data_IF_033279945111
#
_entry.id   IF_033279945111
#
_cell.length_a   1.000
_cell.length_b   1.000
_cell.length_c   1.000
_cell.angle_alpha   90.00
_cell.angle_beta   90.00
_cell.angle_gamma   90.00
#
_symmetry.space_group_name_H-M   'P 1'
#
loop_
_entity.id
_entity.type
_entity.pdbx_description
1 polymer ?
#
# COMPACT_ATOMS: atom_id res chain seq x y z
N UNK A 1 13.63 -31.01 -9.57
CA UNK A 1 13.89 -29.07 -8.86
C UNK A 1 12.95 -28.42 -9.13
N UNK A 2 12.08 -28.62 -8.12
CA UNK A 2 11.07 -27.86 -7.51
C UNK A 2 11.39 -25.81 -8.02
N UNK A 3 11.09 -25.62 -8.48
CA UNK A 3 11.24 -23.93 -8.80
C UNK A 3 10.20 -23.00 -7.69
N UNK A 4 11.47 -22.22 -6.83
CA UNK A 4 11.09 -21.50 -5.86
C UNK A 4 9.95 -20.76 -6.30
N UNK A 5 9.06 -20.62 -6.41
CA UNK A 5 7.97 -19.81 -6.44
C UNK A 5 8.52 -18.09 -5.95
N UNK A 6 8.69 -17.32 -6.97
CA UNK A 6 8.63 -15.97 -6.29
C UNK A 6 7.46 -15.86 -5.58
N UNK A 7 8.16 -14.86 -4.46
CA UNK A 7 7.00 -14.02 -3.25
C UNK A 7 5.99 -13.13 -4.37
N UNK A 8 4.91 -13.23 -4.43
CA UNK A 8 4.00 -12.11 -5.31
C UNK A 8 3.73 -10.84 -4.23
N UNK A 9 4.23 -9.72 -4.89
CA UNK A 9 4.29 -8.34 -4.29
C UNK A 9 3.38 -7.25 -4.53
N UNK A 10 2.54 -6.81 -4.03
CA UNK A 10 1.39 -5.70 -4.29
C UNK A 10 2.21 -4.83 -4.07
N UNK A 11 2.09 -3.42 -4.75
CA UNK A 11 2.66 -2.05 -4.55
C UNK A 11 1.71 -0.98 -4.61
N UNK A 12 1.16 -0.87 -3.14
CA UNK A 12 -0.24 -0.51 -2.93
C UNK A 12 -0.42 1.32 -2.74
N UNK A 13 -0.67 1.95 -3.14
CA UNK A 13 -0.45 3.45 -3.17
C UNK A 13 -1.71 4.15 -3.24
N UNK A 14 -1.96 5.82 -3.20
CA UNK A 14 -2.82 6.45 -3.98
C UNK A 14 -2.04 7.31 -5.38
N UNK A 15 -2.39 8.26 -5.98
CA UNK A 15 -2.18 9.01 -6.91
C UNK A 15 -0.75 10.11 -6.35
N UNK A 16 -0.25 10.72 -7.00
CA UNK A 16 0.75 11.71 -6.66
C UNK A 16 1.84 11.47 -5.64
N UNK A 17 2.04 12.13 -4.07
CA UNK A 17 3.15 11.85 -3.44
C UNK A 17 3.52 10.56 -3.11
N UNK A 18 1.73 9.42 -2.32
CA UNK A 18 2.05 8.50 -1.95
C UNK A 18 2.75 7.37 -3.54
N UNK A 19 2.48 7.70 -4.49
CA UNK A 19 2.93 6.83 -5.73
C UNK A 19 4.56 7.30 -5.75
N UNK A 20 4.93 8.50 -5.92
CA UNK A 20 6.56 8.90 -5.64
C UNK A 20 7.06 8.22 -4.46
N UNK A 21 6.63 8.24 -3.46
CA UNK A 21 7.35 7.76 -2.06
C UNK A 21 7.26 6.33 -2.28
N UNK A 22 6.35 5.39 -2.93
CA UNK A 22 6.43 4.30 -2.74
C UNK A 22 7.62 3.90 -4.04
N UNK A 23 7.75 4.52 -5.21
CA UNK A 23 8.58 4.35 -6.15
C UNK A 23 10.28 4.46 -5.43
N UNK A 24 10.52 5.46 -4.69
CA UNK A 24 11.90 5.84 -4.27
C UNK A 24 12.04 4.22 -3.29
N UNK A 25 11.18 4.26 -2.31
CA UNK A 25 11.24 2.83 -1.12
C UNK A 25 11.45 1.43 -1.97
N UNK A 26 10.65 1.44 -3.12
CA UNK A 26 10.85 0.47 -3.90
C UNK A 26 12.14 -0.20 -4.85
N UNK A 27 12.58 0.99 -5.21
CA UNK A 27 13.51 1.17 -5.94
C UNK A 27 13.79 0.30 -7.02
N UNK A 28 14.64 -1.06 -7.52
CA UNK A 28 14.64 -1.49 -8.15
C UNK A 28 13.66 -3.39 -8.04
N UNK A 29 13.15 -3.06 -6.68
CA UNK A 29 12.32 -4.30 -6.24
C UNK A 29 11.38 -5.09 -7.65
N UNK A 30 10.61 -4.22 -8.01
CA UNK A 30 10.17 -4.44 -9.14
C UNK A 30 10.40 -5.31 -10.33
N UNK A 31 12.09 -5.23 -10.48
CA UNK A 31 12.88 -6.13 -11.98
C UNK A 31 12.55 -7.30 -11.10
N UNK A 32 13.01 -7.55 -10.05
CA UNK A 32 13.85 -8.81 -8.97
C UNK A 32 12.45 -9.93 -8.51
N UNK A 33 11.33 -9.14 -8.17
CA UNK A 33 10.16 -10.50 -7.90
C UNK A 33 8.79 -10.22 -8.80
N UNK A 34 7.73 -11.10 -8.93
CA UNK A 34 6.82 -11.10 -9.08
C UNK A 34 5.80 -9.73 -8.63
N UNK A 35 6.04 -8.64 -9.07
CA UNK A 35 5.32 -7.31 -8.18
C UNK A 35 4.10 -6.91 -9.51
N UNK A 36 2.72 -6.61 -8.80
CA UNK A 36 1.98 -5.78 -9.01
C UNK A 36 1.62 -4.59 -8.59
N UNK A 37 1.10 -3.56 -9.33
CA UNK A 37 0.56 -2.18 -8.35
C UNK A 37 -0.71 -1.83 -8.44
N UNK A 38 -1.18 -1.46 -7.11
CA UNK A 38 -2.66 -1.22 -6.81
C UNK A 38 -2.90 -0.04 -6.74
N UNK A 39 -3.44 1.23 -7.22
CA UNK A 39 -3.71 2.51 -7.30
C UNK A 39 -5.09 2.58 -7.75
N UNK A 40 -5.19 4.25 -7.69
CA UNK A 40 -6.23 4.88 -8.06
C UNK A 40 -5.97 4.89 -9.72
N UNK A 41 -7.23 5.55 -10.88
CA UNK A 41 -7.59 5.72 -11.54
C UNK A 41 -6.81 7.14 -12.26
N UNK A 42 -5.63 7.87 -12.38
CA UNK A 42 -5.76 9.22 -12.89
C UNK A 42 -4.65 9.40 -13.89
N UNK A 43 -4.69 10.27 -14.21
CA UNK A 43 -3.69 11.21 -15.39
C UNK A 43 -2.62 10.15 -15.29
N UNK A 44 -1.77 10.20 -14.07
CA UNK A 44 -0.65 10.09 -13.93
C UNK A 44 -0.38 8.72 -13.63
N UNK A 45 -1.34 8.03 -12.77
CA UNK A 45 -0.82 6.58 -12.53
C UNK A 45 -1.31 6.24 -13.62
N UNK A 46 -2.43 6.06 -14.98
CA UNK A 46 -2.05 5.57 -16.36
C UNK A 46 -0.90 5.86 -16.98
N UNK A 47 -0.73 6.90 -17.24
CA UNK A 47 0.71 6.92 -17.69
C UNK A 47 2.16 6.05 -17.33
N UNK A 48 2.54 5.98 -15.98
CA UNK A 48 2.81 5.15 -15.14
C UNK A 48 2.91 3.69 -14.93
N UNK A 49 1.51 3.20 -14.93
CA UNK A 49 1.26 2.09 -15.29
C UNK A 49 1.26 1.53 -16.43
N UNK A 50 1.77 2.31 -17.61
CA UNK A 50 1.26 1.41 -19.30
C UNK A 50 1.70 0.38 -19.37
N UNK A 51 3.02 0.02 -18.71
CA UNK A 51 4.28 -0.95 -19.09
C UNK A 51 4.27 -1.87 -18.10
N UNK A 52 3.56 -1.70 -16.92
CA UNK A 52 3.59 -2.39 -15.61
C UNK A 52 2.47 -3.81 -15.34
N UNK A 53 2.57 -4.89 -14.52
CA UNK A 53 0.80 -5.30 -14.04
C UNK A 53 0.34 -4.18 -13.08
N UNK A 54 -0.88 -4.27 -12.90
CA UNK A 54 -1.64 -3.43 -12.23
C UNK A 54 -2.83 -3.21 -12.24
N UNK A 55 -3.64 -2.80 -11.11
CA UNK A 55 -4.66 -2.79 -10.32
C UNK A 55 -5.62 -1.39 -10.25
N UNK A 56 -6.89 -0.80 -10.96
CA UNK A 56 -7.18 -0.03 -10.83
C UNK A 56 -8.46 0.23 -10.10
N UNK A 57 -8.25 0.90 -8.34
CA UNK A 57 -9.18 0.67 -7.52
C UNK A 57 -10.46 1.96 -7.45
N UNK A 58 -11.81 1.98 -7.20
CA UNK A 58 -12.32 3.57 -7.14
C UNK A 58 -11.88 4.01 -5.78
N UNK A 59 -11.81 5.39 -6.05
CA UNK A 59 -11.30 6.25 -4.50
C UNK A 59 -12.73 5.81 -3.86
N UNK A 60 -12.35 5.97 -2.64
CA UNK A 60 -13.02 6.50 -1.57
C UNK A 60 -13.58 7.68 -1.18
N UNK A 61 -14.32 8.39 -1.33
CA UNK A 61 -15.15 9.63 -1.30
C UNK A 61 -15.94 9.26 -0.01
N UNK A 62 -15.70 10.32 1.32
CA UNK A 62 -16.19 10.41 2.50
C UNK A 62 -17.81 10.99 2.09
N UNK A 63 -17.97 11.55 0.95
CA UNK A 63 -19.23 12.19 1.01
C UNK A 63 -20.67 11.11 -0.02
N UNK A 64 -20.05 10.31 -0.56
CA UNK A 64 -20.41 9.01 -0.92
C UNK A 64 -20.06 7.70 -0.38
N UNK A 65 -20.98 6.97 0.61
CA UNK A 65 -20.57 6.00 1.35
C UNK A 65 -20.62 5.16 0.20
N UNK A 66 -21.19 4.39 -0.95
CA UNK A 66 -21.46 3.90 -1.86
C UNK A 66 -19.70 3.47 -2.50
N UNK A 67 -18.69 4.63 -2.84
CA UNK A 67 -17.96 4.17 -2.84
C UNK A 67 -16.85 3.60 -1.95
N UNK A 68 -17.02 3.69 -0.39
CA UNK A 68 -16.27 2.41 -0.02
C UNK A 68 -16.56 1.12 -0.29
N UNK A 69 -17.97 0.81 -0.53
CA UNK A 69 -18.54 -0.59 -0.50
C UNK A 69 -17.92 -0.78 -1.75
N UNK A 70 -17.63 -0.31 -3.05
CA UNK A 70 -17.26 -0.89 -4.30
C UNK A 70 -15.87 -0.83 -3.92
N UNK A 71 -15.32 -0.18 -4.01
CA UNK A 71 -13.43 -0.50 -3.12
C UNK A 71 -13.25 -1.57 -2.43
N UNK A 72 -14.37 -1.88 -1.17
CA UNK A 72 -14.29 -3.10 -0.51
C UNK A 72 -14.54 -4.46 -1.19
N UNK A 73 -15.41 -4.70 -2.03
CA UNK A 73 -15.89 -5.42 -3.30
C UNK A 73 -14.86 -5.53 -3.68
N UNK A 74 -14.12 -4.42 -4.06
CA UNK A 74 -13.14 -4.48 -5.56
C UNK A 74 -11.59 -5.09 -4.60
N UNK A 75 -11.37 -5.04 -3.80
CA UNK A 75 -10.05 -4.73 -2.73
C UNK A 75 -10.37 -6.47 -2.42
N UNK A 76 -11.72 -7.21 -1.78
CA UNK A 76 -11.67 -8.65 -1.99
C UNK A 76 -11.23 -9.38 -2.87
N UNK A 77 -11.83 -8.78 -3.82
CA UNK A 77 -12.02 -9.49 -5.23
C UNK A 77 -10.52 -9.75 -6.12
N UNK A 78 -9.69 -8.42 -5.79
CA UNK A 78 -8.52 -8.44 -6.18
C UNK A 78 -6.92 -9.05 -5.26
N UNK A 79 -7.39 -9.68 -3.86
CA UNK A 79 -6.89 -10.11 -2.62
C UNK A 79 -7.05 -11.37 -3.10
N UNK A 80 -8.22 -11.73 -3.73
CA UNK A 80 -8.44 -13.53 -4.03
C UNK A 80 -8.10 -13.88 -5.37
N UNK A 81 -8.39 -12.99 -6.16
CA UNK A 81 -7.18 -13.09 -7.54
C UNK A 81 -5.60 -13.11 -7.60
N UNK A 82 -4.99 -12.23 -7.19
CA UNK A 82 -3.83 -11.28 -7.26
C UNK A 82 -2.88 -12.31 -6.15
N UNK A 83 -3.80 -13.15 -5.28
CA UNK A 83 -3.13 -13.61 -3.88
C UNK A 83 -1.82 -13.49 -3.38
N UNK A 84 -1.53 -11.92 -3.08
CA UNK A 84 -0.33 -11.75 -2.40
C UNK A 84 0.31 -12.00 -1.62
N UNK A 85 1.63 -12.19 -1.78
CA UNK A 85 2.41 -12.93 -0.19
C UNK A 85 2.31 -11.81 0.68
N UNK A 86 2.76 -10.46 0.04
CA UNK A 86 3.25 -9.37 1.02
C UNK A 86 2.80 -8.10 0.12
N UNK A 87 2.37 -7.30 0.79
CA UNK A 87 1.79 -5.94 0.57
C UNK A 87 2.77 -4.42 1.08
N UNK A 88 3.34 -3.78 0.00
CA UNK A 88 4.00 -2.82 -0.06
C UNK A 88 3.49 -1.70 -0.04
N UNK A 89 2.92 -0.87 1.35
CA UNK A 89 2.22 0.45 1.04
C UNK A 89 2.33 1.64 1.93
N UNK A 90 2.76 2.57 0.75
CA UNK A 90 2.56 4.30 1.11
C UNK A 90 1.50 4.95 2.29
N UNK A 91 0.29 4.15 1.83
CA UNK A 91 -0.95 4.44 2.77
C UNK A 91 -2.11 4.90 1.58
N UNK A 92 -2.45 6.08 2.02
CA UNK A 92 -3.58 6.45 1.22
C UNK A 92 -5.41 5.43 1.83
N UNK A 93 -6.71 6.30 2.19
CA UNK A 93 -7.67 5.58 2.25
C UNK A 93 -8.49 4.51 1.32
N UNK A 94 -7.89 4.67 -0.10
CA UNK A 94 -7.80 3.74 -0.66
C UNK A 94 -7.52 2.80 -0.69
N UNK A 95 -6.26 2.64 -0.10
CA UNK A 95 -5.70 0.95 0.21
C UNK A 95 -6.20 0.12 1.79
N UNK A 96 -6.67 0.88 2.46
CA UNK A 96 -7.15 0.67 3.40
C UNK A 96 -7.52 -0.89 3.62
N UNK A 97 -9.00 -0.87 2.26
CA UNK A 97 -9.54 -2.00 2.42
C UNK A 97 -8.98 -3.25 1.96
N UNK A 98 -7.73 -2.90 0.86
CA UNK A 98 -6.74 -4.04 0.49
C UNK A 98 -6.35 -4.98 1.73
N UNK A 99 -5.62 -3.57 2.28
CA UNK A 99 -4.53 -4.16 3.45
C UNK A 99 -5.40 -5.05 4.41
N UNK A 100 -6.19 -5.02 4.86
CA UNK A 100 -7.26 -5.64 5.86
C UNK A 100 -7.65 -6.83 5.13
N UNK A 101 -8.18 -6.90 3.71
CA UNK A 101 -8.77 -8.15 3.61
C UNK A 101 -7.37 -8.95 3.27
N UNK A 102 -5.89 -8.39 2.67
CA UNK A 102 -5.17 -9.28 2.68
C UNK A 102 -4.63 -10.10 3.62
N UNK A 103 -4.62 -9.18 4.74
CA UNK A 103 -4.68 -9.49 6.43
C UNK A 103 -5.16 -11.13 6.61
N UNK A 104 -6.13 -10.55 6.72
CA UNK A 104 -7.45 -11.35 7.48
C UNK A 104 -7.95 -12.74 6.93
N UNK A 105 -7.66 -12.22 5.33
CA UNK A 105 -7.82 -14.06 4.27
C UNK A 105 -6.86 -14.32 4.12
N UNK A 106 -5.72 -13.94 3.93
CA UNK A 106 -4.76 -14.61 3.43
C UNK A 106 -3.48 -14.75 4.29
N UNK A 107 -3.42 -13.80 5.17
CA UNK A 107 -2.07 -14.10 5.89
C UNK A 107 -0.99 -12.73 5.54
N UNK A 108 -1.24 -12.31 4.37
CA UNK A 108 -0.19 -11.60 3.62
C UNK A 108 0.34 -10.63 4.76
N UNK A 109 1.92 -10.19 4.53
CA UNK A 109 2.57 -9.56 5.24
C UNK A 109 2.60 -7.85 4.51
N UNK A 110 2.24 -7.56 5.49
CA UNK A 110 1.94 -5.89 5.43
C UNK A 110 3.36 -4.95 5.84
N UNK A 111 3.77 -4.39 5.01
CA UNK A 111 4.88 -3.21 4.64
C UNK A 111 4.35 -1.93 5.01
N UNK A 112 4.20 -1.21 5.93
CA UNK A 112 3.34 0.20 5.54
C UNK A 112 4.83 1.35 5.68
N UNK A 113 4.91 2.19 4.91
CA UNK A 113 5.65 3.39 5.25
C UNK A 113 5.20 4.59 5.24
N UNK A 114 4.74 4.75 6.18
CA UNK A 114 4.21 6.35 6.77
C UNK A 114 4.98 7.89 5.60
N UNK A 115 4.12 8.56 5.14
CA UNK A 115 4.48 9.76 3.98
C UNK A 115 5.60 10.64 5.03
N UNK A 116 6.38 10.63 4.28
CA UNK A 116 6.99 12.48 4.57
C UNK A 116 6.66 13.21 5.06
N UNK A 117 5.22 13.61 4.32
CA UNK A 117 4.07 14.87 4.89
C UNK A 117 3.84 14.60 6.52
N UNK A 118 3.54 13.39 7.14
CA UNK A 118 3.33 13.45 8.10
C UNK A 118 4.95 13.26 9.19
N UNK A 119 5.09 14.92 9.23
CA UNK A 119 6.44 15.02 10.22
C UNK A 119 5.82 14.89 11.73
N UNK A 120 5.29 15.38 12.43
CA UNK A 120 4.58 15.80 13.81
C UNK A 120 3.37 15.30 14.33
N UNK A 121 2.26 14.94 12.84
CA UNK A 121 1.36 14.45 13.31
C UNK A 121 0.38 13.38 12.35
N UNK A 122 0.27 12.40 12.67
CA UNK A 122 0.16 11.13 11.71
C UNK A 122 -1.44 11.76 10.72
N UNK A 123 -1.26 11.38 9.51
CA UNK A 123 -3.04 11.34 8.67
C UNK A 123 -3.64 10.15 9.74
N UNK A 124 -5.14 10.11 8.54
CA UNK A 124 -5.58 9.12 9.33
C UNK A 124 -5.47 7.71 8.98
N UNK A 125 -5.02 7.26 7.77
CA UNK A 125 -4.55 5.70 7.57
C UNK A 125 -3.52 5.11 8.06
N UNK A 126 -2.41 5.95 8.73
CA UNK A 126 -1.24 5.33 9.47
C UNK A 126 -2.10 4.85 10.44
N UNK A 127 -2.50 5.59 11.09
CA UNK A 127 -3.73 5.34 12.05
C UNK A 127 -4.43 4.13 12.30
N UNK A 128 -5.19 3.71 11.06
CA UNK A 128 -6.08 2.44 10.90
C UNK A 128 -4.77 1.14 10.63
N UNK A 129 -3.85 1.36 9.98
CA UNK A 129 -3.09 0.31 9.18
C UNK A 129 -2.14 -0.14 9.95
N UNK A 130 -1.40 0.55 11.21
CA UNK A 130 -0.32 0.12 12.53
C UNK A 130 -0.97 -1.43 12.55
N UNK A 131 -2.00 -1.52 13.04
CA UNK A 131 -2.55 -2.48 14.04
C UNK A 131 -2.13 -4.37 12.85
N UNK A 132 -2.56 -3.17 11.83
CA UNK A 132 -2.07 -4.70 10.88
C UNK A 132 -0.80 -5.00 9.59
N UNK A 133 -0.02 -3.70 10.39
CA UNK A 133 1.33 -3.98 9.32
C UNK A 133 2.27 -4.49 10.64
N UNK A 134 2.99 -5.84 9.79
CA UNK A 134 4.31 -6.62 10.17
C UNK A 134 5.79 -5.76 10.60
N UNK A 135 5.75 -4.56 9.45
CA UNK A 135 6.69 -3.70 9.44
C UNK A 135 5.87 -2.18 9.29
N UNK A 136 6.26 -1.42 10.20
CA UNK A 136 6.00 0.15 9.61
C UNK A 136 7.12 0.83 10.22
N UNK A 137 6.99 1.67 9.00
CA UNK A 137 8.19 2.64 8.82
C UNK A 137 7.50 3.97 8.84
N UNK A 138 8.38 4.92 9.58
CA UNK A 138 8.49 6.23 9.92
C UNK A 138 9.50 6.66 9.05
N UNK A 139 9.19 8.35 8.36
CA UNK A 139 10.29 8.95 8.07
C UNK A 139 10.72 9.98 8.67
N UNK A 140 10.31 10.22 10.01
CA UNK A 140 10.88 11.76 11.33
C UNK A 140 10.72 10.30 12.12
N UNK A 141 11.77 10.69 12.85
CA UNK A 141 11.88 10.60 14.35
C UNK A 141 10.51 10.90 15.42
N UNK A 142 9.98 11.97 15.06
CA UNK A 142 9.17 12.57 16.17
C UNK A 142 7.57 11.97 15.62
N UNK A 143 7.80 11.01 14.52
CA UNK A 143 6.39 9.81 14.51
C UNK A 143 6.69 8.34 15.42
N UNK A 144 7.67 8.09 16.22
CA UNK A 144 8.31 7.36 17.11
C UNK A 144 7.47 7.49 18.21
N UNK A 145 7.03 8.79 18.65
CA UNK A 145 5.92 9.43 19.82
C UNK A 145 4.80 8.74 19.87
N UNK A 146 4.34 8.84 18.44
CA UNK A 146 3.06 8.22 17.83
C UNK A 146 2.42 6.85 17.57
N UNK A 147 3.70 6.61 17.44
CA UNK A 147 3.87 4.81 16.86
C UNK A 147 5.33 4.28 17.26
N UNK A 148 5.27 3.92 18.78
CA UNK A 148 6.65 3.57 19.78
C UNK A 148 6.87 2.45 18.95
N UNK A 149 6.19 1.31 17.98
CA UNK A 149 6.54 0.46 17.67
C UNK A 149 7.38 0.43 16.09
N UNK A 150 6.83 1.58 15.34
CA UNK A 150 7.63 1.80 13.95
C UNK A 150 9.30 1.70 14.21
N UNK A 151 9.49 1.46 12.70
CA UNK A 151 11.21 1.85 12.80
C UNK A 151 11.55 2.95 12.02
N UNK A 152 12.36 4.20 12.42
CA UNK A 152 12.48 5.10 12.07
C UNK A 152 13.66 4.53 10.70
N UNK A 153 13.32 5.28 9.48
CA UNK A 153 13.98 5.47 8.03
C UNK A 153 14.79 6.01 7.13
N UNK A 154 14.80 7.20 8.28
CA UNK A 154 14.81 8.73 7.40
C UNK A 154 13.89 8.90 6.00
N UNK A 155 14.17 10.09 5.81
CA UNK A 155 13.41 10.46 4.69
C UNK A 155 13.44 9.95 3.14
N UNK A 156 12.68 9.35 2.37
CA UNK A 156 12.76 9.06 1.35
C UNK A 156 13.52 9.71 -0.01
#
# INVERSE_FOLDING_TARGET
MMKKMKPRICLACSAGGHLRELQLAVGTIPQDYDCYWLTLRTTSTMAFMKDKEHVFLTNFQPAKKWTLIVNCIQAIFWVLVKHPNVIITTGAGVTVPTVFFAKKLLGTKVIFINSAADVTRPSRTPVWIEKYADLFLVQWEDMLKVFPKATCCGVL
#
